data_IF_225874644504
#
_entry.id   IF_225874644504
#
_cell.length_a   1.000
_cell.length_b   1.000
_cell.length_c   1.000
_cell.angle_alpha   90.00
_cell.angle_beta   90.00
_cell.angle_gamma   90.00
#
_symmetry.space_group_name_H-M   'P 1'
#
loop_
_entity.id
_entity.type
_entity.pdbx_description
1 polymer ?
#
# COMPACT_ATOMS: atom_id res chain seq x y z
N UNK A 1 -42.64 29.90 -68.55
CA UNK A 1 -42.09 30.88 -67.72
C UNK A 1 -42.72 30.08 -66.13
N UNK A 2 -41.94 29.47 -65.15
CA UNK A 2 -40.65 28.90 -65.15
C UNK A 2 -40.62 28.46 -63.99
N UNK A 3 -40.26 26.78 -64.07
CA UNK A 3 -39.84 25.97 -62.97
C UNK A 3 -39.05 26.52 -61.67
N UNK A 4 -39.48 26.77 -60.71
CA UNK A 4 -38.32 27.61 -59.54
C UNK A 4 -37.60 26.22 -58.98
N UNK A 5 -36.54 25.75 -59.47
CA UNK A 5 -35.46 25.18 -58.95
C UNK A 5 -35.44 25.29 -57.04
N UNK A 6 -35.50 24.05 -56.59
CA UNK A 6 -35.22 23.82 -54.88
C UNK A 6 -33.43 24.22 -55.02
N UNK A 7 -33.08 24.82 -54.49
CA UNK A 7 -31.25 24.88 -53.75
C UNK A 7 -31.39 23.53 -52.68
N UNK A 8 -30.85 22.66 -52.99
CA UNK A 8 -30.72 21.17 -52.00
C UNK A 8 -29.15 21.89 -51.36
N UNK A 9 -29.28 22.46 -50.53
CA UNK A 9 -28.32 22.82 -49.76
C UNK A 9 -27.98 21.19 -49.40
N UNK A 10 -26.34 20.88 -49.86
CA UNK A 10 -25.51 19.87 -49.76
C UNK A 10 -24.24 20.72 -48.88
N UNK A 11 -24.54 19.48 -47.46
CA UNK A 11 -24.25 19.30 -46.54
C UNK A 11 -22.96 19.02 -46.84
N UNK A 12 -21.64 18.71 -46.57
CA UNK A 12 -20.38 19.11 -46.40
C UNK A 12 -19.81 18.56 -45.71
N UNK A 13 -20.61 16.42 -47.13
CA UNK A 13 -19.58 15.72 -45.92
C UNK A 13 -18.63 14.99 -45.59
N UNK A 14 -17.59 16.09 -46.42
CA UNK A 14 -16.31 15.80 -46.75
C UNK A 14 -15.96 16.09 -45.10
N UNK A 15 -15.89 17.61 -44.73
CA UNK A 15 -15.41 18.09 -43.40
C UNK A 15 -16.24 17.76 -42.22
N UNK A 16 -17.51 16.52 -42.48
CA UNK A 16 -18.09 15.91 -41.35
C UNK A 16 -17.19 14.33 -40.88
N UNK A 17 -16.92 13.84 -42.26
CA UNK A 17 -16.25 12.42 -42.47
C UNK A 17 -14.95 12.81 -41.38
N UNK A 18 -13.92 14.02 -42.00
CA UNK A 18 -12.74 14.35 -41.34
C UNK A 18 -12.54 14.68 -39.74
N UNK A 19 -13.31 14.93 -39.12
CA UNK A 19 -14.08 15.49 -37.81
C UNK A 19 -14.73 13.80 -37.03
N UNK A 20 -15.38 13.13 -38.10
CA UNK A 20 -15.58 12.17 -37.19
C UNK A 20 -14.44 10.87 -37.05
N UNK A 21 -13.68 10.88 -37.74
CA UNK A 21 -12.65 9.81 -38.30
C UNK A 21 -11.94 10.08 -37.27
N UNK A 22 -10.91 11.83 -36.61
CA UNK A 22 -10.71 12.40 -36.03
C UNK A 22 -10.75 11.62 -34.44
N UNK A 23 -12.14 11.96 -34.02
CA UNK A 23 -12.77 11.42 -33.42
C UNK A 23 -13.11 10.38 -32.57
N UNK A 24 -12.88 9.45 -33.84
CA UNK A 24 -13.04 8.27 -33.80
C UNK A 24 -11.81 7.61 -32.96
N UNK A 25 -10.53 8.11 -34.01
CA UNK A 25 -9.22 7.40 -33.57
C UNK A 25 -8.87 8.10 -32.01
N UNK A 26 -9.73 9.31 -32.10
CA UNK A 26 -9.11 10.14 -30.39
C UNK A 26 -9.68 9.31 -29.83
N UNK A 27 -11.05 8.44 -29.51
CA UNK A 27 -11.65 7.64 -28.90
C UNK A 27 -10.82 6.08 -28.81
N UNK A 28 -10.43 5.68 -29.83
CA UNK A 28 -9.54 4.20 -30.43
C UNK A 28 -8.08 4.27 -30.12
N UNK A 29 -7.65 5.40 -29.78
CA UNK A 29 -6.25 5.54 -29.09
C UNK A 29 -6.47 5.84 -27.68
N UNK A 30 -7.65 6.40 -27.13
CA UNK A 30 -6.98 6.63 -25.44
C UNK A 30 -8.44 5.83 -24.84
N UNK A 31 -9.05 4.24 -25.33
CA UNK A 31 -9.73 3.45 -24.79
C UNK A 31 -8.60 2.49 -24.89
N UNK A 32 -7.65 2.28 -24.84
CA UNK A 32 -6.58 1.74 -24.78
C UNK A 32 -5.32 1.28 -23.52
N UNK A 33 -5.96 2.51 -22.74
CA UNK A 33 -5.40 2.34 -21.15
C UNK A 33 -5.98 1.66 -20.45
N UNK A 34 -5.95 0.17 -20.43
CA UNK A 34 -5.89 -1.06 -20.06
C UNK A 34 -5.98 -0.54 -18.57
N UNK A 35 -6.93 -1.00 -17.41
CA UNK A 35 -6.94 -1.25 -16.22
C UNK A 35 -5.70 -0.70 -15.20
N UNK A 36 -5.87 0.47 -14.70
CA UNK A 36 -5.26 0.95 -13.38
C UNK A 36 -5.35 -0.20 -12.38
N UNK A 37 -5.15 -1.10 -12.23
CA UNK A 37 -5.32 -1.93 -10.65
C UNK A 37 -5.09 -0.66 -9.47
N UNK A 38 -5.66 1.16 -9.30
CA UNK A 38 -6.61 1.29 -8.47
C UNK A 38 -6.46 0.49 -7.23
N UNK A 39 -4.80 0.51 -6.36
CA UNK A 39 -5.08 -0.15 -4.89
C UNK A 39 -6.15 1.32 -4.43
N UNK A 40 -7.16 0.50 -3.57
CA UNK A 40 -7.76 2.02 -2.76
C UNK A 40 -7.32 1.74 -1.92
N UNK A 41 -6.24 2.24 -1.40
CA UNK A 41 -5.52 3.27 -0.31
C UNK A 41 -7.13 3.97 0.63
N UNK A 42 -7.46 3.75 1.38
CA UNK A 42 -7.54 4.66 2.25
C UNK A 42 -7.23 5.31 3.00
N UNK A 43 -7.17 6.48 2.53
CA UNK A 43 -6.20 7.86 3.62
C UNK A 43 -6.26 7.56 5.33
N UNK A 44 -5.33 7.57 6.17
CA UNK A 44 -5.77 7.61 7.06
C UNK A 44 -6.39 8.74 7.51
N UNK A 45 -7.37 8.98 8.37
CA UNK A 45 -7.86 9.88 8.60
C UNK A 45 -6.80 11.00 9.13
N UNK A 46 -7.24 12.33 8.03
CA UNK A 46 -5.99 13.32 8.24
C UNK A 46 -6.00 13.94 9.52
N UNK A 47 -5.01 14.18 10.33
CA UNK A 47 -4.31 14.54 11.51
C UNK A 47 -5.22 16.27 11.23
N UNK A 48 -5.91 16.81 12.60
CA UNK A 48 -5.91 18.08 12.92
C UNK A 48 -5.00 18.92 12.53
N UNK A 49 -5.04 19.89 11.69
CA UNK A 49 -4.00 20.58 11.26
C UNK A 49 -3.24 21.84 12.28
N UNK A 50 -4.50 21.76 13.22
CA UNK A 50 -4.10 22.45 14.17
C UNK A 50 -3.50 21.67 15.78
N UNK A 51 -3.06 20.41 15.69
CA UNK A 51 -2.25 19.78 16.14
C UNK A 51 -0.97 19.62 15.58
N UNK A 52 0.14 20.00 15.96
CA UNK A 52 1.46 19.41 15.26
C UNK A 52 0.92 17.74 15.81
N UNK A 53 1.43 17.05 14.84
CA UNK A 53 1.75 15.37 14.93
C UNK A 53 2.51 15.57 16.43
N UNK A 54 1.91 14.92 17.29
CA UNK A 54 3.12 14.80 18.71
C UNK A 54 3.99 14.15 18.25
N UNK A 55 5.15 14.75 18.33
CA UNK A 55 6.57 14.41 18.11
C UNK A 55 7.09 12.82 19.12
N UNK A 56 6.18 11.60 18.65
CA UNK A 56 6.57 10.96 19.29
C UNK A 56 8.05 10.31 18.75
N UNK A 57 9.20 10.63 19.64
CA UNK A 57 10.26 10.37 19.56
C UNK A 57 10.26 8.19 19.59
N UNK A 58 10.46 7.81 18.19
CA UNK A 58 10.14 6.72 17.73
C UNK A 58 11.49 5.98 18.06
N UNK A 59 11.71 5.17 18.80
CA UNK A 59 12.82 4.64 19.08
C UNK A 59 13.46 4.03 17.57
N UNK A 60 14.73 4.06 17.13
CA UNK A 60 14.99 3.20 16.11
C UNK A 60 15.08 1.71 16.04
N UNK A 61 14.96 1.27 17.20
CA UNK A 61 14.30 -0.56 16.72
C UNK A 61 13.02 -0.35 16.32
N UNK A 62 12.20 0.27 16.56
CA UNK A 62 11.04 0.53 16.74
C UNK A 62 10.69 0.43 15.03
N UNK A 63 11.58 0.93 13.89
CA UNK A 63 11.24 1.10 12.76
C UNK A 63 12.19 -0.12 12.16
N UNK A 64 11.48 -0.77 11.17
CA UNK A 64 11.78 -1.22 10.25
C UNK A 64 12.61 -0.86 8.37
N UNK A 65 13.50 -0.70 8.60
CA UNK A 65 14.38 0.46 7.45
C UNK A 65 14.52 -0.68 6.13
N UNK A 66 14.18 -0.54 4.93
CA UNK A 66 13.88 -0.69 3.34
C UNK A 66 14.26 0.33 2.77
N UNK A 67 15.38 0.41 2.29
CA UNK A 67 16.00 1.08 1.20
C UNK A 67 16.20 0.35 0.09
N UNK A 68 15.65 1.50 -0.75
CA UNK A 68 15.94 0.93 -2.58
C UNK A 68 16.93 1.83 -3.12
N UNK A 69 17.66 1.22 -3.80
CA UNK A 69 18.50 2.36 -4.46
C UNK A 69 18.30 2.81 -6.13
N UNK A 70 19.14 3.33 -6.75
CA UNK A 70 18.84 3.31 -8.38
C UNK A 70 19.01 2.35 -8.84
N UNK A 71 19.74 1.35 -8.63
CA UNK A 71 19.96 -0.20 -9.76
C UNK A 71 19.33 -1.20 -9.26
N UNK A 72 17.81 -1.08 -8.56
CA UNK A 72 16.81 -1.55 -7.76
C UNK A 72 17.11 -2.31 -6.72
N UNK A 73 18.74 -2.67 -6.10
CA UNK A 73 18.95 -3.20 -5.01
C UNK A 73 18.54 -2.67 -3.84
N UNK A 74 18.07 -3.43 -2.56
CA UNK A 74 17.57 -3.55 -1.55
C UNK A 74 18.40 -3.45 -0.41
N UNK A 75 18.58 -2.92 0.92
CA UNK A 75 19.22 -2.50 1.92
C UNK A 75 18.10 -2.55 2.51
N UNK A 76 18.26 -3.71 3.45
CA UNK A 76 16.95 -3.81 4.52
C UNK A 76 17.60 -4.12 5.72
N UNK A 77 17.14 -3.45 7.14
CA UNK A 77 17.70 -3.77 8.01
C UNK A 77 19.45 -3.59 8.23
N UNK A 78 20.26 -2.80 7.13
CA UNK A 78 21.47 -2.71 7.00
C UNK A 78 21.91 -3.63 5.78
N UNK A 79 21.65 -4.95 5.80
CA UNK A 79 22.01 -5.92 4.93
C UNK A 79 21.51 -5.64 3.43
N UNK A 80 22.53 -6.04 2.45
CA UNK A 80 22.19 -5.63 1.14
C UNK A 80 21.43 -7.08 0.56
N UNK A 81 20.29 -6.59 -0.21
CA UNK A 81 19.47 -8.18 -1.03
C UNK A 81 19.35 -7.67 -2.40
N UNK A 82 19.20 -8.20 -3.09
CA UNK A 82 18.65 -8.29 -4.56
C UNK A 82 17.26 -8.66 -4.86
N UNK A 83 16.58 -9.52 -4.13
CA UNK A 83 15.25 -10.19 -4.01
C UNK A 83 14.76 -9.42 -2.71
N UNK A 84 13.29 -9.47 -2.93
CA UNK A 84 12.02 -9.27 -1.92
C UNK A 84 12.02 -10.44 -1.24
N UNK A 85 12.54 -11.86 -1.45
CA UNK A 85 12.39 -13.49 -1.09
C UNK A 85 12.60 -13.29 0.47
N UNK A 86 11.43 -13.65 1.33
CA UNK A 86 11.30 -13.61 2.69
C UNK A 86 10.97 -12.46 3.43
N UNK A 87 11.10 -11.26 2.48
CA UNK A 87 10.94 -9.81 3.39
C UNK A 87 9.46 -10.11 4.07
N UNK A 88 8.60 -10.71 3.74
CA UNK A 88 7.17 -10.87 4.18
C UNK A 88 7.30 -11.72 5.90
N UNK A 89 8.06 -12.57 5.47
CA UNK A 89 8.13 -13.15 7.12
C UNK A 89 9.06 -12.47 8.30
N UNK A 90 10.01 -11.53 7.37
CA UNK A 90 10.87 -10.93 8.44
C UNK A 90 10.17 -9.61 8.62
N UNK A 91 9.48 -9.49 7.81
CA UNK A 91 8.06 -7.99 8.42
C UNK A 91 7.58 -8.40 9.64
N UNK A 92 6.88 -9.40 9.37
CA UNK A 92 5.95 -10.64 10.60
C UNK A 92 6.59 -10.66 12.11
N UNK A 93 8.01 -11.07 11.99
CA UNK A 93 8.64 -11.43 13.21
C UNK A 93 9.00 -9.87 13.46
N UNK A 94 9.16 -8.70 12.95
CA UNK A 94 9.67 -7.62 13.61
C UNK A 94 8.26 -7.09 13.98
N UNK A 95 7.33 -6.97 13.35
CA UNK A 95 5.84 -6.08 13.68
C UNK A 95 5.07 -7.05 14.74
N UNK A 96 5.36 -8.76 15.33
CA UNK A 96 4.69 -9.24 16.04
C UNK A 96 5.44 -9.63 17.13
N UNK A 97 7.16 -8.63 17.23
CA UNK A 97 8.10 -9.39 18.30
C UNK A 97 7.89 -9.00 19.53
N UNK A 98 7.17 -8.18 20.15
CA UNK A 98 6.75 -7.81 21.57
C UNK A 98 7.94 -7.71 22.59
N UNK A 99 9.24 -6.86 22.26
CA UNK A 99 10.07 -6.53 22.73
C UNK A 99 9.87 -6.47 23.98
N UNK A 100 9.31 -4.89 24.06
CA UNK A 100 9.06 -4.26 25.47
C UNK A 100 7.63 -4.31 25.72
N UNK A 101 6.33 -4.92 25.62
CA UNK A 101 5.14 -4.49 25.52
C UNK A 101 4.68 -4.30 26.83
N UNK A 102 3.80 -3.21 26.45
CA UNK A 102 3.19 -2.27 27.57
C UNK A 102 1.85 -3.13 27.89
N UNK A 103 0.92 -3.06 28.99
CA UNK A 103 -0.34 -3.42 29.45
C UNK A 103 -1.40 -3.78 28.36
N UNK A 104 -1.73 -2.93 27.68
CA UNK A 104 -2.38 -3.04 26.18
C UNK A 104 -1.64 -4.14 25.41
N UNK A 105 -0.17 -4.21 24.95
CA UNK A 105 0.42 -4.56 24.13
C UNK A 105 0.60 -6.41 24.68
N UNK A 106 0.40 -6.42 25.96
CA UNK A 106 0.79 -7.87 26.53
C UNK A 106 -1.38 -8.22 26.21
N UNK A 107 -2.16 -7.62 26.65
CA UNK A 107 -3.65 -7.85 26.04
C UNK A 107 -3.74 -8.54 25.03
N UNK A 108 -2.96 -7.37 24.02
CA UNK A 108 -3.07 -7.84 22.43
C UNK A 108 -2.59 -9.08 22.14
N UNK A 109 -1.52 -9.71 22.69
CA UNK A 109 -0.68 -10.80 22.49
C UNK A 109 -1.19 -11.73 22.88
N UNK A 110 -2.20 -11.76 24.09
CA UNK A 110 -2.76 -13.28 24.83
C UNK A 110 -3.97 -13.13 23.67
N UNK A 111 -4.51 -11.84 23.05
CA UNK A 111 -5.48 -12.58 22.05
C UNK A 111 -5.41 -13.30 20.67
N UNK A 112 -3.87 -12.86 20.71
CA UNK A 112 -3.49 -13.49 19.42
C UNK A 112 -3.92 -15.12 19.10
N UNK A 113 -3.77 -15.22 17.61
CA UNK A 113 -4.11 -16.68 17.81
C UNK A 113 -2.39 -17.45 17.93
N UNK A 114 -2.62 -19.13 18.27
CA UNK A 114 -0.98 -19.94 19.05
C UNK A 114 -0.41 -19.26 17.87
N UNK A 115 -0.43 -19.44 16.39
CA UNK A 115 0.52 -19.68 15.07
C UNK A 115 1.27 -18.03 15.46
N UNK A 116 0.48 -17.09 15.88
CA UNK A 116 0.94 -15.58 15.29
C UNK A 116 1.87 -15.52 16.93
N UNK A 117 1.58 -15.77 17.74
CA UNK A 117 2.41 -15.96 19.21
C UNK A 117 3.48 -16.66 18.93
N UNK A 118 3.42 -17.63 18.29
CA UNK A 118 4.40 -18.82 18.10
C UNK A 118 5.64 -17.75 17.26
N UNK A 119 5.35 -16.79 15.80
CA UNK A 119 6.17 -16.16 15.80
C UNK A 119 6.64 -15.06 16.47
N UNK A 120 6.79 -14.62 18.10
CA UNK A 120 6.93 -13.65 18.36
C UNK A 120 8.58 -13.75 19.30
N UNK A 121 9.26 -13.29 18.97
CA UNK A 121 10.78 -13.60 19.41
C UNK A 121 10.82 -12.68 20.74
N UNK A 122 10.04 -11.96 21.12
CA UNK A 122 10.54 -10.89 22.27
C UNK A 122 11.79 -10.76 22.62
N UNK A 123 12.63 -10.18 21.29
CA UNK A 123 13.86 -9.62 21.22
C UNK A 123 14.01 -8.07 21.63
N UNK A 124 14.67 -7.72 22.79
CA UNK A 124 14.74 -6.14 23.49
C UNK A 124 15.74 -5.33 22.11
N UNK A 125 16.04 -6.52 21.10
CA UNK A 125 16.70 -5.58 20.17
C UNK A 125 16.19 -5.27 19.07
N UNK A 126 14.42 -5.47 18.92
CA UNK A 126 13.32 -5.52 17.66
C UNK A 126 12.14 -4.73 18.39
N UNK A 127 11.51 -4.63 17.39
CA UNK A 127 10.02 -3.81 17.92
C UNK A 127 9.26 -4.07 19.44
N UNK A 128 8.92 -2.83 19.36
CA UNK A 128 7.88 -2.99 21.39
C UNK A 128 6.82 -4.19 21.03
N UNK A 129 6.32 -4.00 20.18
CA UNK A 129 4.54 -4.03 20.20
C UNK A 129 4.46 -3.59 18.45
N UNK A 130 3.05 -4.46 18.19
CA UNK A 130 2.73 -4.17 16.53
C UNK A 130 1.65 -2.99 16.63
N UNK A 131 1.24 -2.27 17.91
CA UNK A 131 0.64 -1.03 18.12
C UNK A 131 1.33 0.24 17.57
N UNK A 132 0.47 1.44 17.57
CA UNK A 132 0.73 2.17 17.09
C UNK A 132 2.21 2.79 17.91
N UNK A 133 3.21 2.75 17.21
CA UNK A 133 4.53 3.35 17.11
C UNK A 133 5.31 2.86 18.37
N UNK A 134 4.73 0.98 18.49
CA UNK A 134 5.72 -0.34 19.23
C UNK A 134 6.51 -0.65 17.55
N UNK A 135 6.16 -0.65 16.34
CA UNK A 135 6.70 -1.35 15.26
C UNK A 135 6.26 -0.17 13.53
N UNK A 136 7.00 0.61 12.99
CA UNK A 136 7.00 1.06 12.08
C UNK A 136 7.75 0.57 10.72
N UNK A 137 7.30 0.11 9.44
CA UNK A 137 7.82 -0.21 8.40
C UNK A 137 8.60 1.20 7.60
N UNK A 138 9.46 1.58 7.80
CA UNK A 138 10.13 2.41 6.50
C UNK A 138 10.45 2.24 5.33
N UNK A 139 9.98 2.82 4.48
CA UNK A 139 10.51 2.58 2.88
C UNK A 139 11.11 3.73 2.52
N UNK A 140 12.42 3.65 2.02
CA UNK A 140 12.98 4.70 1.64
C UNK A 140 13.62 4.83 0.34
N UNK A 141 12.98 5.43 -1.10
CA UNK A 141 13.66 5.40 -2.32
C UNK A 141 14.73 6.48 -2.74
N UNK A 142 15.71 5.92 -3.61
CA UNK A 142 16.07 6.88 -4.45
C UNK A 142 15.75 7.46 -5.84
N UNK A 143 16.71 8.36 -6.01
CA UNK A 143 16.05 9.07 -7.47
C UNK A 143 17.04 8.31 -8.23
N UNK A 144 15.89 7.78 -9.36
CA UNK A 144 16.11 6.95 -10.20
C UNK A 144 15.52 5.49 -10.04
N UNK A 145 15.31 4.88 -8.82
CA UNK A 145 14.05 3.77 -8.18
C UNK A 145 13.69 3.10 -9.30
N UNK A 146 13.34 1.95 -9.44
CA UNK A 146 12.28 1.85 -10.62
C UNK A 146 10.75 1.60 -9.52
N UNK A 147 9.91 2.18 -10.62
CA UNK A 147 8.71 1.85 -9.96
C UNK A 147 7.84 0.60 -9.64
N UNK A 148 8.35 -0.18 -10.09
CA UNK A 148 8.37 -1.23 -10.17
C UNK A 148 8.72 -2.43 -9.04
N UNK A 149 9.97 -2.07 -8.73
CA UNK A 149 10.78 -2.47 -7.31
C UNK A 149 10.02 -1.54 -5.74
N UNK A 150 9.54 -0.71 -6.21
CA UNK A 150 9.22 0.28 -5.49
C UNK A 150 7.46 -0.75 -5.01
N UNK A 151 6.72 -1.10 -6.08
CA UNK A 151 5.60 -1.59 -5.95
C UNK A 151 5.69 -3.20 -5.10
N UNK A 152 6.66 -3.76 -5.89
CA UNK A 152 7.16 -5.10 -5.48
C UNK A 152 7.69 -4.96 -3.87
N UNK A 153 8.33 -4.16 -2.88
CA UNK A 153 8.86 -4.10 -1.77
C UNK A 153 7.10 -3.85 -0.72
N UNK A 154 6.42 -3.11 -1.56
CA UNK A 154 4.98 -2.32 -1.21
C UNK A 154 4.19 -3.27 -0.71
N UNK A 155 4.30 -4.37 -1.94
CA UNK A 155 3.40 -5.95 -1.50
C UNK A 155 3.57 -6.77 -0.91
N UNK A 156 4.77 -6.94 -0.51
CA UNK A 156 5.44 -7.58 0.56
C UNK A 156 5.34 -6.96 1.76
N UNK A 157 5.38 -6.30 2.08
CA UNK A 157 5.15 -5.41 2.70
C UNK A 157 3.56 -5.54 3.63
N UNK A 158 2.62 -5.21 2.47
CA UNK A 158 1.09 -5.53 2.67
C UNK A 158 0.87 -7.17 2.82
N UNK A 159 1.15 -8.14 2.08
CA UNK A 159 1.37 -9.63 2.61
C UNK A 159 1.92 -9.79 3.83
N UNK A 160 2.73 -8.99 4.57
CA UNK A 160 2.35 -9.68 6.00
C UNK A 160 1.83 -9.14 6.93
N UNK A 161 1.18 -7.93 6.29
CA UNK A 161 0.22 -7.30 6.99
C UNK A 161 -1.02 -8.37 6.88
N UNK A 162 -1.60 -8.62 5.64
CA UNK A 162 -2.83 -9.87 5.17
C UNK A 162 -2.90 -11.05 5.72
N UNK A 163 -1.57 -11.47 5.64
CA UNK A 163 -1.37 -12.85 6.71
C UNK A 163 -1.93 -12.63 8.24
N UNK A 164 -0.64 -11.48 9.06
CA UNK A 164 -1.04 -10.90 10.06
C UNK A 164 -3.08 -10.68 10.44
N UNK A 165 -3.53 -10.06 9.63
CA UNK A 165 -4.94 -10.03 9.97
C UNK A 165 -5.77 -11.03 9.41
N UNK A 166 -5.34 -11.92 8.36
CA UNK A 166 -6.31 -13.35 7.82
C UNK A 166 -6.43 -14.11 9.03
N UNK A 167 -5.23 -14.26 9.46
CA UNK A 167 -4.97 -15.47 10.54
C UNK A 167 -5.54 -14.98 12.25
N UNK A 168 -5.88 -13.75 12.32
CA UNK A 168 -6.33 -13.55 13.27
C UNK A 168 -7.91 -13.58 13.43
N UNK A 169 -8.30 -13.33 12.13
CA UNK A 169 -9.94 -13.99 11.99
C UNK A 169 -9.93 -15.31 11.14
N UNK A 170 -9.31 -16.28 11.54
CA UNK A 170 -9.19 -17.33 10.71
C UNK A 170 -8.92 -17.55 9.23
N UNK A 171 -8.82 -16.82 8.52
CA UNK A 171 -8.77 -16.47 7.28
C UNK A 171 -7.11 -16.71 6.28
N UNK A 172 -6.83 -17.13 5.81
CA UNK A 172 -5.47 -16.74 4.99
C UNK A 172 -4.83 -15.56 4.74
N UNK A 173 -3.78 -14.93 4.27
CA UNK A 173 -3.73 -13.66 4.07
C UNK A 173 -4.24 -13.40 2.44
N UNK A 174 -4.75 -14.15 1.87
CA UNK A 174 -5.21 -14.17 0.14
C UNK A 174 -6.76 -13.88 0.11
N UNK A 175 -7.36 -14.82 1.33
CA UNK A 175 -8.90 -14.84 1.48
C UNK A 175 -8.96 -13.71 2.13
N UNK A 176 -8.19 -12.57 3.12
CA UNK A 176 -8.21 -11.82 3.54
C UNK A 176 -7.68 -10.63 2.85
N UNK A 177 -7.30 -10.26 2.02
CA UNK A 177 -7.09 -9.52 0.70
C UNK A 177 -8.24 -9.35 -0.58
N UNK A 178 -8.99 -10.64 -0.51
CA UNK A 178 -9.84 -10.70 -1.61
C UNK A 178 -11.38 -10.22 -0.61
N UNK A 179 -11.27 -9.25 0.47
CA UNK A 179 -13.09 -9.12 1.01
C UNK A 179 -12.90 -8.02 0.47
N UNK A 180 -13.69 -7.59 -0.01
CA UNK A 180 -14.19 -6.28 -0.67
C UNK A 180 -15.21 -5.23 -0.03
N UNK A 181 -15.05 -5.48 1.37
CA UNK A 181 -15.96 -4.98 1.94
C UNK A 181 -17.74 -4.38 1.90
N UNK A 182 -18.09 -5.33 0.96
CA UNK A 182 -19.60 -4.73 0.65
C UNK A 182 -20.67 -5.63 1.26
N UNK A 183 -19.79 -6.49 1.89
CA UNK A 183 -21.03 -6.98 2.91
C UNK A 183 -21.06 -6.47 4.82
N UNK A 184 -22.08 -6.56 5.31
CA UNK A 184 -21.34 -6.42 6.44
C UNK A 184 -20.59 -7.49 6.96
N UNK A 185 -20.78 -8.67 7.18
CA UNK A 185 -19.89 -9.54 7.61
C UNK A 185 -18.03 -9.41 7.42
N UNK A 186 -18.14 -9.00 5.76
CA UNK A 186 -16.90 -8.80 5.27
C UNK A 186 -16.30 -7.67 6.25
N UNK A 187 -16.87 -6.06 6.29
CA UNK A 187 -16.58 -5.18 7.33
C UNK A 187 -16.40 -5.71 8.65
N UNK A 188 -16.60 -6.53 9.21
CA UNK A 188 -16.81 -6.99 10.47
C UNK A 188 -15.36 -7.94 10.60
N UNK A 189 -14.85 -8.61 9.70
CA UNK A 189 -13.76 -9.31 9.58
C UNK A 189 -12.13 -8.46 9.55
N UNK A 190 -12.63 -7.46 8.63
CA UNK A 190 -11.41 -6.27 8.32
C UNK A 190 -11.35 -5.82 9.04
N UNK A 191 -12.03 -5.17 10.08
CA UNK A 191 -11.63 -4.43 11.25
C UNK A 191 -11.17 -5.16 12.33
N UNK A 192 -12.01 -5.88 12.55
CA UNK A 192 -11.18 -7.45 13.64
C UNK A 192 -9.90 -7.67 13.40
N UNK A 193 -9.76 -8.21 12.20
CA UNK A 193 -8.34 -8.26 11.44
C UNK A 193 -7.61 -7.03 12.02
N UNK A 194 -7.67 -5.76 11.75
CA UNK A 194 -6.87 -4.58 12.14
C UNK A 194 -6.71 -4.29 13.37
N UNK A 195 -8.08 -4.87 14.31
CA UNK A 195 -8.32 -3.88 15.64
C UNK A 195 -6.44 -4.09 16.58
N UNK A 196 -6.42 -2.94 16.98
CA UNK A 196 -5.15 -2.78 17.56
C UNK A 196 -3.69 -2.83 16.48
N UNK A 197 -4.06 -3.23 15.76
CA UNK A 197 -3.01 -3.68 14.95
C UNK A 197 -2.69 -2.95 13.14
N UNK A 198 -2.56 -1.44 13.12
CA UNK A 198 -2.63 -0.33 12.16
C UNK A 198 -1.51 -0.84 11.34
N UNK A 199 -1.72 -0.76 9.86
CA UNK A 199 -0.55 -0.78 8.95
C UNK A 199 0.10 0.32 9.06
N UNK A 200 1.36 0.22 9.85
CA UNK A 200 2.29 1.07 10.23
C UNK A 200 3.72 1.44 8.99
N UNK A 201 3.05 2.15 8.34
CA UNK A 201 4.20 2.24 7.11
C UNK A 201 4.17 3.82 6.90
N UNK A 202 5.99 4.00 6.79
CA UNK A 202 6.31 5.43 6.56
C UNK A 202 7.01 5.27 5.01
N UNK A 203 6.58 5.94 3.93
CA UNK A 203 6.96 6.12 2.89
C UNK A 203 7.40 7.31 3.25
N UNK A 204 9.11 7.69 2.31
CA UNK A 204 9.92 8.78 2.20
C UNK A 204 10.16 8.44 0.75
N UNK A 205 9.42 9.71 0.22
CA UNK A 205 9.74 10.28 -1.49
C UNK A 205 11.87 10.16 -1.29
N UNK A 206 12.01 10.31 -2.98
CA UNK A 206 13.42 10.41 -3.06
C UNK A 206 14.27 12.28 -2.33
N UNK A 207 15.15 12.05 -0.97
CA UNK A 207 15.95 13.53 -1.29
C UNK A 207 16.03 14.24 -2.31
N UNK A 208 15.77 15.29 -1.79
CA UNK A 208 15.82 16.34 -3.16
C UNK A 208 17.51 17.12 -2.46
N UNK A 209 18.38 16.19 -2.23
CA UNK A 209 19.39 17.01 -2.07
C UNK A 209 20.23 17.57 -3.30
N UNK A 210 19.74 18.95 -3.47
CA UNK A 210 21.14 19.40 -4.13
C UNK A 210 21.62 20.67 -3.44
N UNK A 211 22.95 20.48 -2.73
CA UNK A 211 23.86 21.60 -2.52
C UNK A 211 24.85 20.70 -2.74
#
# INVERSE_FOLDING_TARGET
MGKRGRMSQEVNAGSMADIAFLLLIFFLVTTTIASDKGIMNILPPKQDPNQPPPEVELNERNIFNILINLNDDLLVEGEFRNSTDGLSDEIKRFVLNFGNPDEDAVALFNSLPPSLRGMAEQSPESSDHPMSGGAVISIKTNRGTSYETYLEVLDEVKKAYFEIYGERVGLTGEEYRALTGQSAAEKELMDRGKENIPMAISIAEPDKIGS
#
